data_IF_691669000989
#
_entry.id   IF_691669000989
#
_cell.length_a   1.000
_cell.length_b   1.000
_cell.length_c   1.000
_cell.angle_alpha   90.00
_cell.angle_beta   90.00
_cell.angle_gamma   90.00
#
_symmetry.space_group_name_H-M   'P 1'
#
loop_
_entity.id
_entity.type
_entity.pdbx_description
1 polymer ?
#
# COMPACT_ATOMS: atom_id res chain seq x y z
N UNK A 1 9.75 2.82 14.95
CA UNK A 1 10.42 1.75 14.48
C UNK A 1 10.03 0.52 15.37
N UNK A 2 8.56 -0.63 14.33
CA UNK A 2 8.57 -1.68 14.67
C UNK A 2 9.02 -2.39 13.99
N UNK A 3 9.00 -3.67 14.64
CA UNK A 3 10.15 -4.61 14.14
C UNK A 3 8.82 -5.88 13.60
N UNK A 4 8.67 -6.26 12.63
CA UNK A 4 8.16 -7.23 12.00
C UNK A 4 8.42 -8.71 11.34
N UNK A 5 8.14 -9.67 12.42
CA UNK A 5 8.92 -11.35 11.50
C UNK A 5 8.26 -11.72 10.90
N UNK A 6 8.84 -12.25 9.31
CA UNK A 6 8.21 -12.97 8.13
C UNK A 6 9.29 -14.17 8.29
N UNK A 7 9.13 -15.06 7.82
CA UNK A 7 9.58 -16.32 7.73
C UNK A 7 11.06 -16.31 8.03
N UNK A 8 11.22 -15.62 9.25
CA UNK A 8 12.76 -16.13 9.47
C UNK A 8 13.37 -14.47 9.42
N UNK A 9 13.33 -14.05 8.65
CA UNK A 9 13.46 -12.60 8.27
C UNK A 9 12.91 -11.57 8.91
N UNK A 10 13.67 -10.58 9.59
CA UNK A 10 13.87 -9.62 10.26
C UNK A 10 13.68 -8.30 9.71
N UNK A 11 12.23 -7.84 9.21
CA UNK A 11 12.41 -6.73 8.46
C UNK A 11 12.18 -5.69 9.05
N UNK A 12 13.13 -4.12 8.96
CA UNK A 12 12.39 -2.78 10.01
C UNK A 12 11.12 -2.90 8.88
N UNK A 13 10.34 -2.34 9.85
CA UNK A 13 9.19 -1.34 9.26
C UNK A 13 8.88 -0.20 10.68
N UNK A 14 8.82 0.75 9.32
CA UNK A 14 8.50 2.03 10.47
C UNK A 14 7.42 2.96 9.69
N UNK A 15 6.18 3.21 10.22
CA UNK A 15 4.85 3.92 10.23
C UNK A 15 5.26 5.56 10.20
N UNK A 16 4.70 5.85 9.40
CA UNK A 16 4.57 7.69 8.97
C UNK A 16 3.48 8.07 9.34
N UNK A 17 3.14 8.72 10.78
CA UNK A 17 1.81 8.54 11.58
C UNK A 17 1.52 9.99 11.39
N UNK A 18 -0.28 10.67 10.97
CA UNK A 18 -0.22 12.16 10.78
C UNK A 18 -1.62 11.92 11.89
N UNK A 19 -1.72 12.90 12.32
CA UNK A 19 -3.07 12.97 13.39
C UNK A 19 -3.79 13.61 12.86
N UNK A 20 -4.89 13.08 12.86
CA UNK A 20 -6.34 13.56 11.95
C UNK A 20 -7.60 13.59 12.41
N UNK A 21 -8.38 14.58 12.83
CA UNK A 21 -9.69 14.37 14.03
C UNK A 21 -9.52 13.95 14.88
N UNK A 22 -8.45 13.94 15.81
CA UNK A 22 -8.24 13.63 16.95
C UNK A 22 -7.77 12.35 16.77
N UNK A 23 -7.44 11.43 16.16
CA UNK A 23 -7.29 9.75 15.93
C UNK A 23 -5.38 9.95 14.81
N UNK A 24 -5.09 9.13 15.50
CA UNK A 24 -4.18 8.73 14.49
C UNK A 24 -4.00 7.91 13.55
N UNK A 25 -3.54 8.13 12.39
CA UNK A 25 -3.54 7.46 10.96
C UNK A 25 -2.47 7.03 10.16
N UNK A 26 -2.29 6.06 10.21
CA UNK A 26 -1.09 5.54 8.95
C UNK A 26 -1.33 6.41 7.67
N UNK A 27 -0.13 7.32 7.65
CA UNK A 27 -0.30 7.90 5.68
C UNK A 27 0.84 7.14 4.89
N UNK A 28 2.12 6.73 5.10
CA UNK A 28 3.19 5.64 4.31
C UNK A 28 3.39 4.66 5.71
N UNK A 29 4.05 3.45 5.09
CA UNK A 29 4.79 2.67 5.79
C UNK A 29 5.68 2.38 5.11
N UNK A 30 7.54 2.63 5.66
CA UNK A 30 8.69 1.95 5.09
C UNK A 30 9.18 0.97 5.58
N UNK A 31 9.25 0.10 4.44
CA UNK A 31 10.30 -0.95 4.39
C UNK A 31 11.05 -1.30 4.03
N UNK A 32 12.31 -1.86 4.84
CA UNK A 32 13.97 -1.89 4.34
C UNK A 32 14.53 -0.50 3.91
N UNK A 33 13.69 0.74 4.50
CA UNK A 33 14.16 1.63 3.93
C UNK A 33 13.40 2.68 2.87
N UNK A 34 12.30 1.73 2.16
CA UNK A 34 11.93 2.10 0.80
C UNK A 34 10.02 2.28 1.49
N UNK A 35 9.73 3.89 1.18
CA UNK A 35 8.54 4.06 0.93
C UNK A 35 7.77 3.31 0.37
N UNK A 36 6.54 3.10 0.30
CA UNK A 36 5.09 2.25 -0.38
C UNK A 36 4.85 3.05 -0.55
N UNK A 37 4.27 3.97 -0.21
CA UNK A 37 3.29 5.32 -0.88
C UNK A 37 4.23 5.66 -1.94
N UNK A 38 5.76 6.26 -2.13
CA UNK A 38 6.10 6.56 -3.14
C UNK A 38 6.44 5.50 -4.19
N UNK A 39 6.54 4.38 -3.74
CA UNK A 39 6.96 2.95 -4.53
C UNK A 39 5.56 2.88 -5.21
N UNK A 40 4.22 2.94 -4.73
CA UNK A 40 3.10 2.71 -6.00
C UNK A 40 3.23 3.89 -6.53
N UNK A 41 2.84 5.62 -5.93
CA UNK A 41 3.11 6.70 -6.71
C UNK A 41 3.55 6.61 -7.59
N UNK A 42 5.28 5.90 -8.01
CA UNK A 42 6.08 5.94 -9.19
C UNK A 42 5.26 5.09 -10.21
N UNK A 43 4.78 3.76 -9.66
CA UNK A 43 4.27 2.67 -10.56
C UNK A 43 3.25 3.32 -11.07
N UNK A 44 2.15 3.66 -10.39
CA UNK A 44 1.09 4.73 -11.23
C UNK A 44 1.40 5.63 -12.28
N UNK A 45 2.26 6.70 -12.13
CA UNK A 45 2.93 7.43 -13.09
C UNK A 45 3.19 7.25 -14.36
N UNK A 46 3.89 5.79 -13.81
CA UNK A 46 4.30 4.71 -15.02
C UNK A 46 2.88 4.13 -15.95
N UNK A 47 2.10 3.83 -15.62
CA UNK A 47 0.60 3.39 -15.60
C UNK A 47 0.17 4.68 -16.32
N UNK A 48 0.15 5.66 -15.82
CA UNK A 48 -0.82 6.67 -16.58
C UNK A 48 0.02 7.54 -17.80
N UNK A 49 1.09 7.44 -17.67
CA UNK A 49 1.97 7.87 -18.93
C UNK A 49 1.83 6.73 -20.26
N UNK A 50 1.70 5.88 -19.71
CA UNK A 50 1.92 4.59 -20.80
C UNK A 50 0.10 4.24 -21.41
N UNK A 51 -0.71 4.69 -20.42
CA UNK A 51 -1.89 3.82 -20.69
C UNK A 51 -3.48 4.97 -20.34
N UNK A 52 -2.97 6.04 -19.76
CA UNK A 52 -3.83 6.96 -19.29
C UNK A 52 -4.63 6.72 -17.89
N UNK A 53 -5.06 7.61 -17.56
CA UNK A 53 -6.05 7.63 -15.76
C UNK A 53 -7.01 7.03 -15.82
N UNK A 54 -7.75 6.11 -16.77
CA UNK A 54 -9.06 5.37 -16.75
C UNK A 54 -8.03 4.18 -16.20
N UNK A 55 -7.36 3.08 -17.69
CA UNK A 55 -6.41 2.41 -17.03
C UNK A 55 -6.47 2.05 -16.14
N UNK A 56 -5.56 2.92 -15.73
CA UNK A 56 -5.52 3.01 -13.91
C UNK A 56 -6.31 2.43 -12.78
N UNK A 57 -7.44 3.66 -12.89
CA UNK A 57 -8.27 3.13 -12.38
C UNK A 57 -9.60 2.34 -12.36
N UNK A 58 -9.47 1.22 -13.65
CA UNK A 58 -10.21 -0.07 -14.16
C UNK A 58 -9.14 -0.78 -13.04
N UNK A 59 -7.56 -0.82 -12.94
CA UNK A 59 -7.19 -2.15 -12.45
C UNK A 59 -7.25 -2.29 -10.99
N UNK A 60 -7.31 -0.80 -10.46
CA UNK A 60 -7.26 -0.63 -8.61
C UNK A 60 -8.73 -0.76 -8.40
N UNK A 61 -9.71 -0.76 -9.27
CA UNK A 61 -11.36 -1.17 -8.93
C UNK A 61 -11.09 -2.83 -9.00
N UNK A 62 -10.50 -3.91 -10.44
CA UNK A 62 -10.38 -5.20 -10.33
C UNK A 62 -9.56 -5.72 -8.98
N UNK A 63 -8.41 -4.82 -8.88
CA UNK A 63 -7.76 -5.32 -7.68
C UNK A 63 -8.28 -5.39 -6.02
N UNK A 64 -9.13 -4.18 -5.96
CA UNK A 64 -9.78 -4.29 -4.95
C UNK A 64 -11.24 -5.01 -4.85
N UNK A 65 -11.52 -5.32 -5.82
CA UNK A 65 -12.46 -6.54 -6.08
C UNK A 65 -12.17 -7.84 -5.86
N UNK A 66 -11.11 -8.19 -6.09
CA UNK A 66 -10.48 -9.41 -5.93
C UNK A 66 -9.69 -9.14 -4.14
N UNK A 67 -9.35 -8.78 -3.87
CA UNK A 67 -9.10 -8.67 -2.31
C UNK A 67 -9.91 -8.82 -1.58
N UNK A 68 -11.19 -8.19 -1.78
CA UNK A 68 -12.56 -8.53 -0.82
C UNK A 68 -12.86 -9.41 -1.24
N UNK A 69 -13.60 -10.02 -2.46
CA UNK A 69 -13.89 -11.79 -2.15
C UNK A 69 -12.58 -12.70 -1.36
N UNK A 70 -11.42 -12.82 -1.62
CA UNK A 70 -10.33 -13.15 -0.65
C UNK A 70 -10.51 -13.56 0.83
N UNK A 71 -11.23 -11.87 1.50
CA UNK A 71 -11.14 -11.71 2.57
C UNK A 71 -12.68 -12.80 3.17
N UNK A 72 -14.00 -12.35 2.47
CA UNK A 72 -14.90 -13.36 2.64
C UNK A 72 -15.13 -14.69 2.12
N UNK A 73 -14.20 -15.29 1.18
CA UNK A 73 -13.47 -16.69 1.83
C UNK A 73 -13.21 -17.27 3.06
N UNK A 74 -12.27 -16.38 3.22
CA UNK A 74 -11.27 -16.89 5.21
C UNK A 74 -12.14 -16.71 6.30
N UNK A 75 -13.24 -15.57 6.39
CA UNK A 75 -14.28 -15.20 7.34
C UNK A 75 -15.05 -16.49 7.41
#
# INVERSE_FOLDING_TARGET
>A
RTQTKYESRTTPVEYVLERRDGEWRAEDIIVDGVSTAEGYARSFQTVVRQHGFDRLMESLRKKREEAMAQNESSG
#
